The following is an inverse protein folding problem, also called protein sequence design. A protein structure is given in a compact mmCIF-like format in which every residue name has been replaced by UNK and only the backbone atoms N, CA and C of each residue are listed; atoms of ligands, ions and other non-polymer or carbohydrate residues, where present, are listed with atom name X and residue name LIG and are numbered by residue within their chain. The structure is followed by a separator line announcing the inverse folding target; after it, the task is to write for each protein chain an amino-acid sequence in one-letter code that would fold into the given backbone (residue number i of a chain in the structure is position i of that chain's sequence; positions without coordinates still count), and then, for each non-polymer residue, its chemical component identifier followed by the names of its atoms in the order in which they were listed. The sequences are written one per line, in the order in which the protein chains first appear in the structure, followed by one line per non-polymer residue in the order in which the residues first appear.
data_IF_038044054812
#
_entry.id   IF_038044054812
#
_cell.length_a   1.000
_cell.length_b   1.000
_cell.length_c   1.000
_cell.angle_alpha   90.00
_cell.angle_beta   90.00
_cell.angle_gamma   90.00
#
_symmetry.space_group_name_H-M   'P 1'
#
loop_
_entity.id
_entity.type
_entity.pdbx_description
1 polymer ?
#
# COMPACT_ATOMS: atom_id res chain seq x y z
N UNK A 1 -6.77 -5.15 47.27
CA UNK A 1 -6.14 -4.84 45.00
C UNK A 1 -6.77 -4.03 44.91
N UNK A 2 -6.68 -2.94 44.52
CA UNK A 2 -7.62 -2.44 42.95
C UNK A 2 -7.25 -2.54 42.13
N UNK A 3 -8.22 -3.34 41.26
CA UNK A 3 -7.62 -3.34 39.58
C UNK A 3 -7.23 -2.11 39.26
N UNK A 4 -5.89 -2.05 38.74
CA UNK A 4 -5.64 -1.19 38.15
C UNK A 4 -6.44 -1.04 36.42
N UNK A 5 -7.27 -0.88 36.25
CA UNK A 5 -7.85 -0.39 35.08
C UNK A 5 -7.42 0.41 34.35
N UNK A 6 -6.67 0.05 33.10
CA UNK A 6 -5.78 0.80 32.53
C UNK A 6 -7.51 1.49 31.64
N UNK A 7 -7.57 2.64 31.84
CA UNK A 7 -7.80 4.03 31.77
C UNK A 7 -8.17 4.49 30.45
N UNK A 8 -7.77 4.26 29.57
CA UNK A 8 -7.58 4.43 28.17
C UNK A 8 -8.42 6.27 28.23
N UNK A 9 -7.35 7.35 27.52
CA UNK A 9 -8.04 8.91 27.51
C UNK A 9 -9.63 8.64 26.69
N UNK A 10 -10.60 9.24 27.00
CA UNK A 10 -11.48 9.52 26.24
C UNK A 10 -11.04 9.61 24.57
N UNK A 11 -10.43 10.50 24.61
CA UNK A 11 -9.58 11.10 23.39
C UNK A 11 -9.54 9.90 22.32
N UNK A 12 -9.00 8.33 22.72
CA UNK A 12 -7.96 7.62 22.67
C UNK A 12 -9.53 6.77 22.19
N UNK A 13 -10.27 6.59 22.66
CA UNK A 13 -11.83 6.07 22.70
C UNK A 13 -12.76 6.84 21.41
N UNK A 14 -12.30 7.33 21.50
CA UNK A 14 -13.47 8.02 20.33
C UNK A 14 -12.91 7.80 18.64
N UNK A 15 -11.59 7.98 19.10
CA UNK A 15 -10.79 8.16 17.52
C UNK A 15 -10.42 6.93 17.27
N UNK A 16 -10.61 5.56 17.81
CA UNK A 16 -10.74 4.19 17.29
C UNK A 16 -12.06 3.85 17.49
N UNK A 17 -12.75 4.05 17.82
CA UNK A 17 -14.18 3.83 17.44
C UNK A 17 -14.91 4.57 15.97
N UNK A 18 -13.88 5.82 15.62
CA UNK A 18 -13.78 6.20 14.43
C UNK A 18 -13.21 5.61 13.16
N UNK A 19 -12.11 4.82 13.29
CA UNK A 19 -11.36 3.79 12.45
C UNK A 19 -12.41 3.11 12.24
N UNK A 20 -13.04 2.51 13.49
CA UNK A 20 -13.72 1.08 13.49
C UNK A 20 -15.28 0.93 12.32
N UNK A 21 -15.53 2.38 12.47
CA UNK A 21 -16.80 2.79 11.86
C UNK A 21 -16.26 2.94 10.37
N UNK A 22 -15.22 3.37 10.23
CA UNK A 22 -14.59 3.17 8.67
C UNK A 22 -14.33 2.29 8.28
N UNK A 23 -13.80 1.26 8.58
CA UNK A 23 -13.73 -0.02 8.33
C UNK A 23 -15.13 -0.65 8.10
N UNK A 24 -15.83 -0.52 8.84
CA UNK A 24 -17.56 -1.27 8.89
C UNK A 24 -17.99 -0.56 7.98
N UNK A 25 -17.49 0.70 7.47
CA UNK A 25 -18.31 1.44 5.99
C UNK A 25 -17.42 0.23 4.90
N UNK A 26 -16.63 0.08 4.99
CA UNK A 26 -15.68 -0.63 3.52
C UNK A 26 -15.85 -2.02 3.47
N UNK A 27 -16.66 -2.43 4.85
CA UNK A 27 -16.82 -3.81 4.92
C UNK A 27 -15.42 -4.66 4.83
N UNK A 28 -14.66 -3.62 5.38
CA UNK A 28 -13.60 -4.83 5.73
C UNK A 28 -13.10 -5.11 7.24
N UNK A 29 -12.87 -6.40 7.58
CA UNK A 29 -12.83 -6.93 9.10
C UNK A 29 -11.41 -6.60 8.92
N UNK A 30 -10.97 -5.72 10.15
CA UNK A 30 -9.96 -4.91 10.68
C UNK A 30 -9.11 -6.52 10.96
N UNK A 31 -8.39 -7.17 10.73
CA UNK A 31 -7.46 -8.61 11.04
C UNK A 31 -6.41 -8.35 10.03
N UNK A 32 -5.21 -8.78 11.54
CA UNK A 32 -3.85 -8.72 10.70
C UNK A 32 -4.11 -9.99 10.44
N UNK A 33 -4.15 -11.24 9.96
CA UNK A 33 -3.81 -12.67 9.78
C UNK A 33 -4.80 -12.64 8.11
N UNK A 34 -5.33 -12.28 8.08
CA UNK A 34 -6.26 -11.71 6.69
C UNK A 34 -5.42 -11.14 6.01
N UNK A 35 -4.92 -9.84 6.30
CA UNK A 35 -4.06 -8.67 5.92
C UNK A 35 -4.82 -7.80 4.94
N UNK A 36 -6.23 -8.09 5.42
CA UNK A 36 -7.55 -6.58 4.82
C UNK A 36 -7.08 -5.54 5.36
N UNK A 37 -7.16 -5.03 6.41
CA UNK A 37 -6.86 -3.60 7.21
C UNK A 37 -6.39 -3.99 8.54
N UNK A 38 -5.66 -2.66 8.62
CA UNK A 38 -4.91 -2.82 9.94
C UNK A 38 -4.88 -1.28 10.50
N UNK A 39 -4.97 -1.43 11.71
CA UNK A 39 -5.48 -0.44 12.81
C UNK A 39 -4.03 -0.20 13.49
N UNK A 40 -3.73 1.07 13.14
CA UNK A 40 -1.88 1.32 13.64
C UNK A 40 -1.87 2.40 13.99
N UNK A 41 -1.43 2.67 15.21
CA UNK A 41 -1.51 4.03 16.47
C UNK A 41 -0.26 4.57 15.77
N UNK A 42 -0.65 5.81 15.35
CA UNK A 42 0.10 6.87 15.12
C UNK A 42 0.44 7.95 16.38
N UNK A 43 1.36 8.01 16.84
CA UNK A 43 1.71 9.24 17.81
C UNK A 43 1.60 10.44 17.16
N UNK A 44 0.30 11.37 17.66
CA UNK A 44 0.55 12.90 16.68
C UNK A 44 0.29 14.00 18.14
N UNK A 45 1.24 15.17 17.98
CA UNK A 45 0.86 16.12 19.00
C UNK A 45 -0.14 16.71 18.64
N UNK A 46 -1.50 16.77 19.94
CA UNK A 46 -2.75 17.76 19.44
C UNK A 46 -2.35 19.44 19.53
N UNK A 47 -3.06 20.21 19.10
CA UNK A 47 -2.89 21.56 19.14
C UNK A 47 -1.94 22.34 20.02
N UNK A 48 -2.64 21.56 21.17
CA UNK A 48 -1.50 21.61 23.04
C UNK A 48 -0.59 21.23 22.99
N UNK A 49 0.15 20.36 21.90
CA UNK A 49 1.59 20.33 22.23
C UNK A 49 1.87 18.63 22.90
N UNK A 50 0.48 18.25 23.54
CA UNK A 50 0.39 16.38 23.90
C UNK A 50 0.40 15.72 22.98
N UNK A 51 0.87 14.30 23.39
CA UNK A 51 1.47 13.18 22.64
C UNK A 51 -0.10 12.35 22.79
N UNK A 52 -0.76 12.73 21.97
CA UNK A 52 -1.98 11.44 21.54
C UNK A 52 -1.81 10.35 21.16
N UNK A 53 -2.47 9.17 21.13
CA UNK A 53 -2.20 7.96 20.21
C UNK A 53 -3.45 8.42 19.42
N UNK A 54 -3.20 8.40 17.56
CA UNK A 54 -4.36 8.28 16.90
C UNK A 54 -4.23 6.84 15.86
N UNK A 55 -5.72 6.43 16.42
CA UNK A 55 -5.75 5.08 15.52
C UNK A 55 -6.20 5.44 14.23
N UNK A 56 -5.40 5.04 12.96
CA UNK A 56 -5.60 4.65 12.07
C UNK A 56 -6.01 4.19 10.80
N UNK A 57 -6.73 3.76 10.45
CA UNK A 57 -7.36 2.14 9.33
C UNK A 57 -5.88 2.54 7.80
N UNK A 58 -5.35 1.82 8.05
CA UNK A 58 -4.34 1.32 6.95
C UNK A 58 -5.21 0.01 6.19
N UNK A 59 -6.00 0.24 4.79
CA UNK A 59 -6.27 -0.78 4.15
C UNK A 59 -5.08 -1.65 3.54
N UNK A 60 -5.22 -3.16 3.74
CA UNK A 60 -3.85 -3.59 3.03
C UNK A 60 -3.96 -3.83 1.79
N UNK A 61 -3.09 -4.91 0.93
CA UNK A 61 -3.59 -4.97 -0.36
C UNK A 61 -4.44 -6.10 -0.63
N UNK A 62 -4.55 -6.69 0.14
CA UNK A 62 -5.51 -7.74 -0.13
C UNK A 62 -6.91 -7.35 -0.09
N UNK A 63 -7.16 -6.67 1.13
CA UNK A 63 -8.54 -6.02 1.22
C UNK A 63 -8.86 -4.91 -0.06
N UNK A 64 -7.70 -3.91 -0.73
CA UNK A 64 -8.16 -3.80 -1.91
C UNK A 64 -8.30 -4.74 -3.07
N UNK A 65 -8.00 -5.55 -3.29
CA UNK A 65 -8.53 -6.46 -4.59
C UNK A 65 -9.30 -7.18 -4.05
N UNK A 66 -10.17 -7.24 -2.37
CA UNK A 66 -11.25 -7.96 -2.06
C UNK A 66 -12.35 -6.78 -2.58
N UNK A 67 -12.08 -5.77 -2.33
CA UNK A 67 -12.81 -4.35 -2.31
C UNK A 67 -13.06 -4.22 -4.26
N UNK A 68 -12.14 -4.32 -4.92
CA UNK A 68 -12.02 -4.36 -6.20
C UNK A 68 -12.52 -5.24 -6.78
N UNK A 69 -12.84 -6.39 -6.52
CA UNK A 69 -13.46 -7.89 -6.72
C UNK A 69 -14.97 -7.70 -6.46
N UNK A 70 -15.22 -7.29 -4.97
CA UNK A 70 -16.37 -7.03 -4.56
C UNK A 70 -17.30 -5.58 -5.48
N UNK A 71 -16.68 -5.47 -5.78
CA UNK A 71 -17.03 -4.04 -6.56
C UNK A 71 -17.74 -4.94 -7.75
N UNK A 72 -17.90 -5.83 -8.05
CA UNK A 72 -18.53 -6.56 -9.37
C UNK A 72 -17.90 -6.44 -10.56
N UNK A 73 -17.34 -5.27 -11.28
CA UNK A 73 -17.02 -4.73 -12.00
C UNK A 73 -15.51 -5.26 -12.51
N UNK A 74 -14.78 -6.13 -11.81
CA UNK A 74 -13.60 -6.42 -12.33
C UNK A 74 -13.48 -7.69 -12.13
N UNK A 75 -12.92 -8.13 -13.10
CA UNK A 75 -13.18 -9.73 -13.44
C UNK A 75 -11.32 -10.14 -12.98
N UNK A 76 -10.63 -9.66 -13.41
CA UNK A 76 -9.20 -9.92 -12.73
C UNK A 76 -8.17 -8.70 -12.70
N UNK A 77 -7.36 -8.75 -11.72
CA UNK A 77 -6.13 -8.10 -11.87
C UNK A 77 -4.65 -8.57 -12.23
N UNK A 78 -3.80 -8.21 -12.48
CA UNK A 78 -2.41 -8.74 -12.67
C UNK A 78 -1.76 -7.74 -12.86
N UNK A 79 -0.19 -7.80 -12.22
CA UNK A 79 0.76 -6.54 -12.17
C UNK A 79 1.98 -7.26 -12.43
N UNK A 80 2.92 -7.00 -12.98
CA UNK A 80 3.90 -7.30 -13.29
C UNK A 80 5.46 -6.02 -13.68
N UNK A 81 6.76 -6.36 -13.52
CA UNK A 81 7.58 -5.70 -13.40
C UNK A 81 7.86 -5.94 -14.88
N UNK A 82 8.35 -4.66 -15.45
CA UNK A 82 8.41 -4.49 -17.06
C UNK A 82 10.22 -4.09 -16.79
N UNK A 83 11.67 -5.44 -17.17
CA UNK A 83 12.53 -5.05 -17.17
C UNK A 83 13.51 -4.44 -18.49
N UNK A 84 14.81 -4.28 -18.56
CA UNK A 84 15.57 -3.67 -19.79
C UNK A 84 15.31 -3.96 -21.09
N UNK A 85 15.41 -5.84 -20.51
CA UNK A 85 15.38 -6.68 -21.89
C UNK A 85 14.42 -7.26 -22.27
N UNK A 86 12.87 -6.66 -21.63
CA UNK A 86 11.80 -6.85 -21.79
C UNK A 86 11.50 -6.31 -23.16
N UNK A 87 10.17 -7.17 -23.98
CA UNK A 87 9.73 -6.44 -25.28
C UNK A 87 8.62 -5.83 -24.38
N UNK A 88 8.32 -4.97 -24.64
CA UNK A 88 7.41 -3.88 -23.69
C UNK A 88 6.61 -2.41 -24.43
N UNK A 89 5.49 -2.69 -25.13
CA UNK A 89 5.12 -1.46 -25.98
C UNK A 89 4.11 -1.30 -25.54
N UNK A 90 4.03 0.38 -25.35
CA UNK A 90 2.66 0.84 -24.32
C UNK A 90 1.90 2.07 -25.24
N UNK A 91 0.67 1.53 -25.48
CA UNK A 91 -0.05 3.00 -26.63
C UNK A 91 -0.69 3.30 -25.52
N UNK A 92 -1.19 4.48 -25.64
CA UNK A 92 -2.58 5.08 -24.91
C UNK A 92 -3.03 6.15 -25.62
N UNK A 93 -2.87 5.95 -27.20
CA UNK A 93 -3.83 6.39 -28.40
C UNK A 93 -5.49 5.76 -28.20
N UNK A 94 -5.55 5.94 -29.48
CA UNK A 94 -7.29 5.75 -29.78
C UNK A 94 -8.02 3.77 -29.45
N UNK A 95 -6.79 3.65 -30.14
CA UNK A 95 -6.54 2.16 -28.90
C UNK A 95 -5.28 1.60 -28.38
N UNK A 96 -6.04 1.43 -27.14
CA UNK A 96 -5.38 1.51 -25.94
C UNK A 96 -4.78 -0.32 -26.32
N UNK A 97 -3.40 0.07 -26.23
CA UNK A 97 -2.37 -1.11 -26.42
C UNK A 97 -0.97 -1.77 -25.37
N UNK A 98 -1.05 -2.84 -25.16
CA UNK A 98 -0.33 -3.04 -23.79
C UNK A 98 0.21 -4.30 -24.55
N UNK A 99 1.55 -4.14 -24.74
CA UNK A 99 2.13 -5.60 -25.08
C UNK A 99 3.06 -5.84 -23.97
N UNK A 100 3.50 -6.74 -23.20
CA UNK A 100 4.97 -7.25 -22.37
C UNK A 100 4.76 -8.76 -22.65
N UNK A 101 6.35 -8.95 -23.49
CA UNK A 101 7.02 -9.88 -23.58
C UNK A 101 8.42 -10.52 -22.67
N UNK A 102 8.18 -10.90 -21.72
CA UNK A 102 9.57 -10.96 -20.93
C UNK A 102 10.54 -11.66 -21.72
N UNK A 103 11.94 -11.19 -21.37
CA UNK A 103 12.70 -12.14 -21.74
C UNK A 103 13.28 -13.19 -20.34
N UNK A 104 13.12 -14.83 -21.99
CA UNK A 104 13.49 -15.71 -21.01
C UNK A 104 14.76 -16.37 -21.34
N UNK A 105 15.25 -15.45 -21.74
CA UNK A 105 16.85 -16.53 -22.09
C UNK A 105 18.17 -15.92 -21.22
N UNK A 106 18.16 -15.99 -19.82
CA UNK A 106 18.65 -15.43 -19.11
C UNK A 106 18.24 -13.90 -18.36
N UNK A 107 19.44 -13.54 -17.74
CA UNK A 107 19.45 -12.11 -17.24
C UNK A 107 18.60 -10.97 -17.49
N UNK A 108 17.32 -10.65 -17.21
CA UNK A 108 16.52 -9.88 -17.77
C UNK A 108 16.94 -8.53 -17.72
N UNK A 109 17.97 -7.77 -16.73
CA UNK A 109 18.17 -6.80 -16.76
C UNK A 109 17.63 -5.75 -15.22
N UNK A 110 18.00 -4.60 -15.59
CA UNK A 110 17.05 -3.76 -13.98
C UNK A 110 16.10 -3.56 -14.51
N UNK A 111 14.75 -3.08 -13.58
CA UNK A 111 13.39 -3.18 -13.25
C UNK A 111 13.72 -1.45 -13.78
N UNK A 112 12.70 -0.99 -15.15
CA UNK A 112 12.60 -0.18 -15.56
C UNK A 112 10.89 0.43 -14.91
N UNK A 113 9.95 -0.31 -14.60
CA UNK A 113 9.20 -0.09 -14.09
C UNK A 113 8.26 -1.07 -13.92
N UNK A 114 6.74 -0.37 -13.77
CA UNK A 114 5.80 -2.15 -13.12
C UNK A 114 4.45 -1.58 -14.22
N UNK A 115 3.89 -2.45 -14.44
CA UNK A 115 2.38 -2.06 -15.03
C UNK A 115 1.31 -3.26 -14.19
N UNK A 116 0.16 -2.57 -13.90
CA UNK A 116 -1.09 -2.83 -13.58
C UNK A 116 -2.03 -3.29 -14.68
N UNK A 117 -2.69 -4.65 -14.96
CA UNK A 117 -3.94 -4.51 -15.90
C UNK A 117 -5.07 -4.96 -15.45
N UNK A 118 -6.56 -4.52 -15.45
CA UNK A 118 -7.31 -4.94 -14.22
C UNK A 118 -8.40 -5.35 -16.18
N UNK A 119 -9.14 -6.28 -16.36
CA UNK A 119 -10.16 -7.20 -17.01
C UNK A 119 -11.59 -6.53 -16.22
N UNK A 120 -12.40 -5.77 -17.12
CA UNK A 120 -13.88 -5.71 -16.70
C UNK A 120 -14.93 -6.46 -17.17
N UNK A 121 -15.46 -6.80 -16.16
CA UNK A 121 -16.52 -7.64 -16.82
C UNK A 121 -17.55 -7.27 -18.36
N UNK A 122 -17.53 -5.99 -18.31
CA UNK A 122 -18.36 -5.28 -20.13
C UNK A 122 -17.84 -5.48 -20.87
N UNK A 123 -15.84 -6.22 -20.86
CA UNK A 123 -15.17 -6.25 -22.14
C UNK A 123 -14.00 -5.67 -22.54
N UNK A 124 -13.89 -4.24 -21.37
CA UNK A 124 -12.98 -3.39 -21.54
C UNK A 124 -11.61 -4.02 -20.67
N UNK A 125 -10.69 -3.41 -20.76
CA UNK A 125 -9.50 -3.45 -20.06
C UNK A 125 -9.15 -1.84 -19.48
N UNK A 126 -8.48 -1.89 -18.51
CA UNK A 126 -7.87 -0.70 -18.06
C UNK A 126 -6.30 -1.39 -18.07
N UNK A 127 -5.36 -0.07 -18.17
CA UNK A 127 -4.17 -0.66 -17.35
C UNK A 127 -3.35 0.77 -17.17
N UNK A 128 -2.22 0.64 -16.09
CA UNK A 128 -1.34 1.86 -15.73
C UNK A 128 -0.03 1.39 -15.82
N UNK A 129 0.82 2.33 -16.24
CA UNK A 129 1.96 1.84 -15.90
C UNK A 129 2.70 2.63 -15.20
N UNK A 130 3.69 2.78 -14.18
CA UNK A 130 4.43 3.55 -13.31
C UNK A 130 6.31 3.20 -13.44
N UNK A 131 7.25 3.96 -13.64
CA UNK A 131 8.23 4.34 -14.35
C UNK A 131 8.61 3.72 -12.91
N UNK A 132 10.16 2.92 -12.36
CA UNK A 132 10.53 2.98 -11.41
C UNK A 132 10.69 4.01 -10.37
N UNK A 133 11.31 4.98 -11.05
CA UNK A 133 11.73 6.43 -11.10
C UNK A 133 10.61 7.35 -9.70
N UNK A 134 9.26 7.06 -10.55
CA UNK A 134 7.96 7.68 -9.91
C UNK A 134 7.87 6.89 -8.58
N UNK A 135 7.99 5.58 -8.38
CA UNK A 135 7.45 4.64 -7.87
C UNK A 135 8.37 4.97 -6.56
N UNK A 136 9.78 5.04 -6.69
CA UNK A 136 10.96 5.20 -5.65
C UNK A 136 10.56 7.17 -5.14
N UNK A 137 10.12 7.86 -5.96
CA UNK A 137 9.05 8.99 -5.60
C UNK A 137 8.25 8.96 -4.30
N UNK A 138 7.10 7.98 -4.53
CA UNK A 138 6.41 7.41 -3.99
C UNK A 138 6.29 6.71 -2.53
N UNK A 139 7.68 6.03 -2.67
CA UNK A 139 8.15 5.28 -1.73
C UNK A 139 8.83 6.38 -0.84
N UNK A 140 9.89 7.32 -1.17
CA UNK A 140 10.21 8.21 -0.55
C UNK A 140 9.28 9.37 0.44
N UNK A 141 8.08 9.81 -0.36
CA UNK A 141 7.21 10.38 0.00
C UNK A 141 6.43 9.69 1.16
N UNK A 142 6.32 8.71 1.25
CA UNK A 142 5.37 7.77 2.26
C UNK A 142 6.05 8.03 4.28
N UNK A 143 4.61 8.28 4.89
CA UNK A 143 5.36 8.54 6.52
C UNK A 143 5.76 6.77 6.83
N UNK A 144 5.54 6.08 6.23
CA UNK A 144 6.16 4.84 6.83
C UNK A 144 7.41 4.61 6.57
N UNK A 145 8.32 5.10 5.26
CA UNK A 145 9.32 4.85 4.56
C UNK A 145 10.60 6.23 5.66
N UNK A 146 9.67 6.89 5.73
CA UNK A 146 10.17 8.27 6.22
C UNK A 146 10.35 7.92 7.23
N UNK A 147 9.73 7.35 8.27
CA UNK A 147 9.55 7.15 9.88
C UNK A 147 10.96 5.90 10.20
N UNK A 148 10.69 4.87 8.69
CA UNK A 148 12.21 4.29 8.78
C UNK A 148 13.36 4.63 8.77
N UNK A 149 13.58 5.46 7.94
CA UNK A 149 14.84 6.56 7.77
C UNK A 149 14.96 7.10 9.03
N UNK A 150 14.10 8.21 9.81
CA UNK A 150 14.38 8.87 10.71
C UNK A 150 14.78 8.05 12.19
N UNK A 151 14.35 6.72 12.26
CA UNK A 151 14.60 6.33 13.01
C UNK A 151 15.96 5.68 13.46
N UNK A 152 16.30 4.61 11.72
CA UNK A 152 17.33 4.40 11.67
C UNK A 152 18.54 5.32 12.08
N UNK A 153 18.66 6.79 11.49
CA UNK A 153 19.56 7.26 11.60
C UNK A 153 19.36 7.85 13.58
N UNK A 154 18.54 8.50 14.15
CA UNK A 154 18.35 8.03 15.64
C UNK A 154 19.02 7.05 15.94
N UNK A 155 18.86 5.90 16.31
CA UNK A 155 19.47 4.97 16.70
C UNK A 155 21.16 4.31 15.87
N UNK A 156 21.48 5.33 15.06
CA UNK A 156 22.61 4.88 14.39
C UNK A 156 22.63 3.18 14.08
N UNK A 157 21.47 2.83 13.41
CA UNK A 157 21.21 1.44 12.59
C UNK A 157 20.92 1.33 11.15
N UNK A 158 21.20 0.40 10.64
CA UNK A 158 20.20 0.23 8.93
C UNK A 158 19.29 0.42 9.16
N UNK A 159 18.61 0.85 8.29
CA UNK A 159 17.03 1.28 8.17
C UNK A 159 16.60 -0.23 8.09
N UNK A 160 15.91 -0.50 8.78
CA UNK A 160 15.16 -2.31 8.00
C UNK A 160 13.80 -1.92 8.57
N UNK A 161 13.19 -1.59 6.64
CA UNK A 161 12.00 -1.71 5.99
C UNK A 161 11.79 -2.47 4.77
N UNK A 162 10.72 -3.40 4.62
CA UNK A 162 10.30 -3.89 3.32
C UNK A 162 11.00 -3.55 2.55
N UNK A 163 10.51 -2.26 2.09
CA UNK A 163 11.63 -1.31 0.36
C UNK A 163 12.76 -1.45 0.58
N UNK A 164 13.45 -1.89 2.01
CA UNK A 164 15.47 -1.95 1.59
C UNK A 164 15.49 -3.02 1.47
N UNK A 165 14.84 -4.41 2.31
CA UNK A 165 14.83 -5.70 2.39
C UNK A 165 14.78 -6.19 0.55
N UNK A 166 13.99 -5.93 0.26
CA UNK A 166 13.71 -6.58 -0.94
C UNK A 166 13.90 -5.86 -2.75
N UNK A 167 14.34 -4.13 -2.72
CA UNK A 167 14.64 -4.21 -3.63
C UNK A 167 16.05 -4.50 -4.51
N UNK A 168 15.83 -5.40 -5.38
CA UNK A 168 16.48 -6.13 -6.12
C UNK A 168 16.23 -5.42 -7.58
#
# INVERSE_FOLDING_TARGET
MSPVTCRMPAAAISRARRSIGDCAQMGLEPNTPLGHAYLIPFGAKNKAGQWIKNVQVIVGYRGLIDLARGSGHIVSIAAHEVREKDTFELEYGLEEKLRHVPYLKGDRGAVIGYYAVAHLKDGGHAFDFMPNSEVLEIRNASQGYKQAIASAEKYKKTATHPWIDHEV
#
